data_IF_094436590720
#
_entry.id   IF_094436590720
#
_cell.length_a   1.000
_cell.length_b   1.000
_cell.length_c   1.000
_cell.angle_alpha   90.00
_cell.angle_beta   90.00
_cell.angle_gamma   90.00
#
_symmetry.space_group_name_H-M   'P 1'
#
loop_
_entity.id
_entity.type
_entity.pdbx_description
1 polymer ?
#
# COMPACT_ATOMS: atom_id res chain seq x y z
N UNK A 1 -19.61 -0.06 -10.77
CA UNK A 1 -18.50 -0.46 -11.01
C UNK A 1 -18.76 -2.19 -11.58
N UNK A 2 -18.03 -2.53 -13.01
CA UNK A 2 -17.76 -3.34 -13.44
C UNK A 2 -16.48 -4.58 -13.83
N UNK A 3 -16.44 -4.99 -12.73
CA UNK A 3 -14.57 -5.92 -13.12
C UNK A 3 -15.05 -6.86 -14.18
N UNK A 4 -13.42 -7.17 -14.93
CA UNK A 4 -13.21 -8.10 -15.85
C UNK A 4 -12.59 -9.32 -15.10
N UNK A 5 -12.75 -9.40 -13.55
CA UNK A 5 -12.49 -10.82 -13.22
C UNK A 5 -14.14 -11.38 -12.76
N UNK A 6 -13.60 -12.63 -12.50
CA UNK A 6 -14.64 -13.94 -12.06
C UNK A 6 -15.52 -12.77 -10.70
N UNK A 7 -16.53 -12.90 -10.77
CA UNK A 7 -17.04 -12.42 -9.62
C UNK A 7 -16.99 -13.12 -8.05
N UNK A 8 -17.06 -12.61 -7.18
CA UNK A 8 -16.58 -13.02 -5.74
C UNK A 8 -15.10 -13.87 -5.57
N UNK A 9 -14.32 -13.70 -6.61
CA UNK A 9 -12.82 -14.00 -6.55
C UNK A 9 -11.91 -14.14 -5.22
N UNK A 10 -12.46 -12.49 -4.76
CA UNK A 10 -11.56 -13.25 -3.24
C UNK A 10 -12.95 -13.14 -2.25
N UNK A 11 -14.13 -13.63 -2.42
CA UNK A 11 -15.18 -13.69 -1.12
C UNK A 11 -14.37 -14.50 0.19
N UNK A 12 -14.68 -13.90 1.03
CA UNK A 12 -14.19 -14.13 2.48
C UNK A 12 -12.98 -14.15 2.97
N UNK A 13 -12.12 -13.03 2.06
CA UNK A 13 -10.50 -12.88 1.96
C UNK A 13 -10.61 -11.10 2.90
N UNK A 14 -9.72 -11.36 3.45
CA UNK A 14 -9.45 -9.92 4.28
C UNK A 14 -8.48 -8.74 3.61
N UNK A 15 -8.31 -7.91 3.05
CA UNK A 15 -6.91 -7.27 2.15
C UNK A 15 -6.75 -6.04 2.97
N UNK A 16 -5.98 -5.63 3.33
CA UNK A 16 -5.56 -4.14 3.77
C UNK A 16 -4.60 -3.36 2.48
N UNK A 17 -5.43 -2.18 2.33
CA UNK A 17 -4.90 -1.22 1.22
C UNK A 17 -4.24 0.27 1.83
N UNK A 18 -3.26 0.20 1.93
CA UNK A 18 -2.42 1.43 2.76
C UNK A 18 -2.28 2.56 1.77
N UNK A 19 -2.49 3.73 2.01
CA UNK A 19 -2.91 4.80 0.80
C UNK A 19 -4.19 4.76 0.56
N UNK A 20 -5.14 3.82 0.74
CA UNK A 20 -6.60 3.98 0.38
C UNK A 20 -7.55 4.70 -0.09
N UNK A 21 -7.23 5.68 0.69
CA UNK A 21 -7.98 7.42 0.59
C UNK A 21 -8.00 8.30 -1.29
N UNK A 22 -7.28 7.23 -2.13
CA UNK A 22 -6.69 8.30 -2.80
C UNK A 22 -6.24 7.18 -4.19
N UNK A 23 -6.44 7.82 -5.47
CA UNK A 23 -5.28 7.29 -6.49
C UNK A 23 -5.42 5.72 -6.59
N UNK A 24 -4.23 5.44 -6.58
CA UNK A 24 -4.14 3.56 -6.99
C UNK A 24 -4.46 3.06 -5.51
N UNK A 25 -4.46 3.47 -4.85
CA UNK A 25 -4.86 2.48 -3.34
C UNK A 25 -6.70 2.69 -3.52
N UNK A 26 -7.23 4.16 -4.07
CA UNK A 26 -8.29 4.01 -4.11
C UNK A 26 -9.37 2.74 -5.22
N UNK A 27 -8.66 2.96 -6.43
CA UNK A 27 -9.32 1.89 -7.09
C UNK A 27 -8.84 0.48 -6.79
N UNK A 28 -7.74 0.36 -6.19
CA UNK A 28 -7.54 -0.98 -5.91
C UNK A 28 -8.35 -1.24 -4.96
N UNK A 29 -8.86 -0.71 -3.94
CA UNK A 29 -9.92 -0.88 -2.52
C UNK A 29 -11.11 -0.86 -3.57
N UNK A 30 -11.63 -0.32 -4.36
CA UNK A 30 -12.83 -0.92 -5.27
C UNK A 30 -13.04 -1.80 -5.89
N UNK A 31 -11.89 -2.27 -6.64
CA UNK A 31 -12.02 -3.92 -7.37
C UNK A 31 -11.41 -4.62 -6.50
N UNK A 32 -10.50 -4.71 -5.20
CA UNK A 32 -11.27 -6.03 -4.30
C UNK A 32 -11.92 -5.95 -3.66
N UNK A 33 -13.23 -4.81 -3.19
CA UNK A 33 -14.53 -5.02 -2.70
C UNK A 33 -15.73 -5.13 -3.82
N UNK A 34 -15.67 -5.22 -5.23
CA UNK A 34 -16.00 -5.13 -6.10
C UNK A 34 -16.38 -7.36 -6.78
N UNK A 35 -14.73 -7.75 -6.16
CA UNK A 35 -14.16 -8.83 -6.05
C UNK A 35 -14.54 -9.79 -5.24
N UNK A 36 -15.30 -9.08 -4.20
CA UNK A 36 -15.80 -9.57 -3.03
C UNK A 36 -15.44 -9.75 -1.82
N UNK A 37 -13.86 -9.11 -1.69
CA UNK A 37 -13.25 -9.13 -0.40
C UNK A 37 -13.64 -8.20 0.69
N UNK A 38 -13.49 -8.60 2.12
CA UNK A 38 -13.70 -6.90 3.23
C UNK A 38 -12.22 -6.55 3.00
N UNK A 39 -12.15 -5.00 2.75
CA UNK A 39 -11.32 -4.77 2.38
C UNK A 39 -10.87 -3.02 3.79
N UNK A 40 -10.07 -3.35 3.71
CA UNK A 40 -9.38 -2.39 5.35
C UNK A 40 -8.36 -1.52 4.47
N UNK A 41 -8.70 0.00 4.37
CA UNK A 41 -8.42 0.89 4.44
C UNK A 41 -7.36 1.73 5.38
N UNK A 42 -6.21 2.06 5.04
CA UNK A 42 -5.07 2.53 5.90
C UNK A 42 -4.54 3.70 5.31
N UNK A 43 -4.72 4.99 5.88
CA UNK A 43 -3.95 6.38 5.72
C UNK A 43 -3.81 7.09 6.54
N UNK A 44 -3.66 8.58 6.32
CA UNK A 44 -3.55 9.43 7.49
C UNK A 44 -4.86 10.41 7.84
N UNK A 45 -5.35 10.85 6.44
CA UNK A 45 -6.89 11.86 6.57
C UNK A 45 -7.94 10.59 6.78
N UNK A 46 -8.32 11.33 7.56
CA UNK A 46 -9.53 10.07 7.86
C UNK A 46 -11.04 10.37 7.41
N UNK A 47 -11.11 11.76 6.61
CA UNK A 47 -12.21 12.19 5.90
C UNK A 47 -12.46 11.22 4.67
N UNK A 48 -11.21 11.14 3.80
CA UNK A 48 -10.76 10.42 2.53
C UNK A 48 -11.09 9.09 2.79
N UNK A 49 -10.51 8.50 3.68
CA UNK A 49 -11.16 7.07 3.95
C UNK A 49 -12.57 6.84 3.80
N UNK A 50 -12.90 7.46 5.09
CA UNK A 50 -14.51 7.69 5.04
C UNK A 50 -14.72 8.12 3.69
N UNK A 51 -14.84 8.86 2.57
CA UNK A 51 -15.14 9.26 1.69
C UNK A 51 -15.28 7.67 0.51
N UNK A 52 -14.01 6.87 0.49
CA UNK A 52 -13.94 5.54 0.04
C UNK A 52 -14.51 4.27 0.35
N UNK A 53 -14.76 4.28 1.65
CA UNK A 53 -15.87 3.72 2.58
C UNK A 53 -17.34 3.39 2.29
N UNK A 54 -17.47 4.73 2.46
CA UNK A 54 -18.92 5.11 1.55
C UNK A 54 -18.75 4.93 0.24
N UNK A 55 -18.02 4.87 -0.56
CA UNK A 55 -18.21 5.06 -1.70
C UNK A 55 -18.12 3.63 -2.49
N UNK A 56 -17.65 2.49 -1.64
CA UNK A 56 -17.72 1.03 -1.98
C UNK A 56 -18.73 0.57 -1.47
N UNK A 57 -19.47 1.15 -0.27
CA UNK A 57 -20.71 0.68 0.21
C UNK A 57 -21.97 1.07 -0.85
N UNK A 58 -21.53 2.46 -1.29
CA UNK A 58 -22.86 2.38 -2.84
C UNK A 58 -22.87 1.57 -3.75
N UNK A 59 -21.59 1.43 -4.47
CA UNK A 59 -21.15 0.85 -5.30
C UNK A 59 -21.44 -0.58 -4.96
N UNK A 60 -21.01 -0.99 -4.33
CA UNK A 60 -20.72 -3.17 -3.97
C UNK A 60 -21.58 -3.44 -2.97
N UNK A 61 -22.41 -2.51 -2.09
CA UNK A 61 -23.13 -2.81 -0.99
C UNK A 61 -22.58 -3.51 0.06
N UNK A 62 -20.82 -3.60 0.24
CA UNK A 62 -19.84 -3.99 1.03
C UNK A 62 -19.88 -3.13 1.52
N UNK A 63 -19.23 -3.41 3.44
CA UNK A 63 -18.67 -2.77 4.19
C UNK A 63 -17.34 -2.67 4.43
N UNK A 64 -16.38 -1.37 3.88
CA UNK A 64 -15.11 -1.65 4.01
C UNK A 64 -14.81 -0.72 5.45
N UNK A 65 -13.91 -1.50 6.17
CA UNK A 65 -12.89 -0.79 7.07
C UNK A 65 -11.57 0.47 6.62
N UNK A 66 -11.55 1.13 7.99
CA UNK A 66 -10.68 2.16 7.25
C UNK A 66 -9.83 2.39 8.99
N UNK A 67 -8.75 3.02 9.08
CA UNK A 67 -7.83 3.05 10.08
C UNK A 67 -7.05 4.47 9.85
N UNK A 68 -6.85 5.18 10.61
CA UNK A 68 -5.95 6.20 10.47
C UNK A 68 -4.67 6.04 11.31
N UNK A 69 -3.65 5.66 9.83
CA UNK A 69 -2.33 5.48 10.06
C UNK A 69 -1.56 6.25 9.69
N UNK A 70 -0.04 6.65 10.29
CA UNK A 70 0.86 7.06 9.43
C UNK A 70 2.21 6.13 9.78
N UNK A 71 2.27 5.28 8.70
CA UNK A 71 3.08 4.16 8.70
C UNK A 71 4.48 4.53 8.50
N UNK A 72 5.01 5.66 8.88
CA UNK A 72 6.71 6.01 9.12
C UNK A 72 6.48 6.07 10.66
N UNK A 73 5.37 5.55 11.18
CA UNK A 73 5.44 5.40 12.77
C UNK A 73 5.30 3.99 13.62
N UNK A 74 6.07 3.68 13.96
CA UNK A 74 6.30 1.61 13.95
C UNK A 74 5.24 1.85 14.98
N UNK A 75 5.40 2.39 16.18
CA UNK A 75 4.01 1.72 17.28
C UNK A 75 2.91 2.01 16.84
N UNK A 76 2.73 3.31 16.02
CA UNK A 76 1.13 3.31 15.35
C UNK A 76 1.05 2.07 14.33
N UNK A 77 1.86 1.66 13.42
CA UNK A 77 1.15 0.51 12.61
C UNK A 77 1.43 -0.49 13.61
N UNK A 78 2.05 -1.23 14.74
CA UNK A 78 2.04 -1.97 15.36
C UNK A 78 0.70 -2.01 16.20
N UNK A 79 0.21 -1.18 16.72
CA UNK A 79 -1.04 -0.66 17.20
C UNK A 79 -2.19 -1.07 16.31
N UNK A 80 -2.35 -0.14 15.44
CA UNK A 80 -3.17 -0.39 14.16
C UNK A 80 -3.38 -1.71 13.80
N UNK A 81 -1.94 -2.30 13.63
CA UNK A 81 -2.08 -3.84 12.69
C UNK A 81 -2.92 -4.43 13.92
N UNK A 82 -2.61 -4.68 15.03
CA UNK A 82 -3.20 -5.25 16.42
C UNK A 82 -4.85 -5.19 16.52
N UNK A 83 -5.17 -3.69 16.43
CA UNK A 83 -6.35 -3.18 16.01
C UNK A 83 -7.63 -4.06 14.81
N UNK A 84 -6.90 -4.03 13.54
CA UNK A 84 -7.43 -4.86 12.45
C UNK A 84 -7.14 -6.18 12.90
N UNK A 85 -6.48 -6.74 13.54
CA UNK A 85 -6.83 -8.34 13.58
C UNK A 85 -7.89 -8.86 14.85
N UNK A 86 -7.73 -7.57 16.02
CA UNK A 86 -8.96 -7.87 16.57
C UNK A 86 -10.21 -7.86 15.90
N UNK A 87 -10.43 -7.23 15.09
CA UNK A 87 -11.98 -7.36 13.93
C UNK A 87 -12.58 -7.89 13.02
N UNK A 88 -10.73 -8.47 12.24
CA UNK A 88 -11.35 -9.33 11.19
C UNK A 88 -10.58 -10.73 11.52
N UNK A 89 -10.43 -10.92 12.73
CA UNK A 89 -9.55 -12.47 12.82
C UNK A 89 -8.42 -12.71 11.89
N UNK A 90 -8.45 -12.97 10.57
CA UNK A 90 -7.34 -12.85 9.68
C UNK A 90 -7.32 -12.09 8.39
N UNK A 91 -6.44 -11.95 8.27
CA UNK A 91 -5.94 -10.93 7.04
C UNK A 91 -5.03 -11.68 6.02
N UNK A 92 -5.81 -12.00 4.32
CA UNK A 92 -5.26 -12.74 3.62
C UNK A 92 -4.29 -11.81 2.44
N UNK A 93 -4.54 -10.63 2.89
CA UNK A 93 -3.08 -9.75 1.83
C UNK A 93 -3.26 -8.31 2.43
N UNK A 94 -2.15 -7.32 1.52
CA UNK A 94 -1.57 -6.75 2.25
C UNK A 94 -1.13 -5.99 1.28
N UNK A 95 -1.94 -4.93 0.47
CA UNK A 95 -1.31 -3.87 -0.64
C UNK A 95 -0.44 -3.36 0.07
N UNK A 96 0.74 -2.50 -0.05
CA UNK A 96 1.52 -1.66 0.73
C UNK A 96 1.68 -0.51 -0.68
N UNK A 97 0.34 0.68 -0.79
CA UNK A 97 0.57 1.26 -1.70
C UNK A 97 0.56 2.74 -1.09
N UNK A 98 0.87 2.77 0.03
CA UNK A 98 1.24 3.97 0.66
C UNK A 98 2.05 4.82 0.33
N UNK A 99 2.90 6.38 -0.30
CA UNK A 99 3.78 6.48 -0.53
C UNK A 99 3.74 7.88 -0.87
N UNK A 100 4.65 8.59 -1.42
CA UNK A 100 5.10 10.09 -1.56
C UNK A 100 6.29 10.57 -1.83
N UNK A 101 5.79 11.47 -3.05
CA UNK A 101 8.06 12.28 -3.61
C UNK A 101 7.36 13.10 -3.95
N UNK A 102 8.65 14.83 -4.38
CA UNK A 102 8.17 15.11 -4.75
C UNK A 102 9.63 15.30 -5.57
N UNK A 103 9.35 16.29 -6.91
CA UNK A 103 10.54 16.64 -7.99
C UNK A 103 11.64 17.39 -7.27
N UNK A 104 12.77 17.05 -8.05
CA UNK A 104 14.08 17.78 -7.30
C UNK A 104 15.47 17.59 -7.94
N UNK A 105 16.23 18.02 -8.52
CA UNK A 105 17.44 17.49 -8.71
C UNK A 105 18.39 17.08 -7.53
N UNK A 106 18.99 16.34 -8.06
CA UNK A 106 19.41 15.16 -6.79
C UNK A 106 20.60 15.82 -6.33
N UNK A 107 21.14 16.60 -6.45
CA UNK A 107 22.13 17.77 -5.70
C UNK A 107 20.72 18.95 -4.77
N UNK A 108 20.02 19.24 -5.28
CA UNK A 108 19.17 20.00 -4.29
C UNK A 108 18.44 18.97 -3.27
N UNK A 109 18.67 18.12 -3.36
CA UNK A 109 17.32 16.95 -2.22
C UNK A 109 18.17 17.19 -0.97
N UNK A 110 17.35 17.96 -0.05
CA UNK A 110 17.87 17.69 1.07
C UNK A 110 17.84 16.58 1.93
N UNK A 111 18.65 16.77 2.93
CA UNK A 111 19.05 15.41 4.10
C UNK A 111 17.00 15.09 4.19
N UNK A 112 16.30 15.94 5.03
CA UNK A 112 15.18 15.96 5.48
C UNK A 112 14.35 15.92 4.15
N UNK A 113 14.31 15.82 3.27
CA UNK A 113 13.52 15.32 2.25
C UNK A 113 14.56 14.14 1.78
N UNK A 114 15.43 13.35 1.90
CA UNK A 114 15.84 12.59 1.26
C UNK A 114 15.11 11.32 2.79
N UNK A 115 15.19 11.71 3.60
CA UNK A 115 14.62 10.62 4.85
C UNK A 115 13.28 10.93 4.94
N UNK A 116 12.56 11.73 4.39
CA UNK A 116 10.98 11.72 4.19
C UNK A 116 10.35 10.87 3.47
N UNK A 117 11.11 10.77 1.91
CA UNK A 117 10.53 9.64 1.20
C UNK A 117 11.02 8.64 1.33
N UNK A 118 12.17 8.27 1.50
CA UNK A 118 13.00 6.63 2.18
C UNK A 118 11.96 6.59 3.56
N UNK A 119 11.45 7.25 4.18
CA UNK A 119 10.55 6.88 5.17
C UNK A 119 9.24 6.47 4.82
N UNK A 120 8.90 7.14 4.13
CA UNK A 120 7.55 6.65 3.68
C UNK A 120 7.70 5.30 2.81
N UNK A 121 8.31 5.55 1.43
CA UNK A 121 7.90 4.90 0.18
C UNK A 121 8.92 3.48 0.70
N UNK A 122 10.04 3.23 1.70
CA UNK A 122 10.55 2.00 1.74
C UNK A 122 10.37 1.77 3.57
N UNK A 123 10.66 2.25 4.26
CA UNK A 123 10.57 2.02 6.05
C UNK A 123 8.78 1.57 6.30
N UNK A 124 8.11 2.83 5.92
CA UNK A 124 6.74 2.03 6.35
C UNK A 124 6.36 0.90 5.64
N UNK A 125 6.30 1.06 3.80
CA UNK A 125 5.92 -0.80 3.32
C UNK A 125 6.81 -1.77 4.44
N UNK A 126 7.82 -1.79 4.57
CA UNK A 126 8.54 -2.60 5.73
C UNK A 126 7.94 -3.04 7.17
N UNK A 127 7.72 -1.84 7.67
CA UNK A 127 6.70 -1.62 8.59
C UNK A 127 5.59 -1.93 8.64
N UNK A 128 4.90 -1.87 7.72
CA UNK A 128 3.89 -2.80 7.62
C UNK A 128 3.80 -3.89 7.15
N UNK A 129 4.12 -4.59 6.26
CA UNK A 129 4.70 -5.99 5.95
C UNK A 129 5.01 -6.58 6.92
N UNK A 130 6.17 -6.32 7.90
CA UNK A 130 6.66 -7.09 8.89
C UNK A 130 5.54 -7.12 10.15
N UNK A 131 5.08 -6.21 10.29
CA UNK A 131 3.32 -6.29 11.94
C UNK A 131 2.63 -6.90 11.19
N UNK A 132 2.00 -7.14 9.61
CA UNK A 132 0.96 -7.99 9.33
C UNK A 132 1.44 -9.42 9.10
N UNK A 133 2.89 -9.62 9.15
CA UNK A 133 3.55 -10.81 8.85
C UNK A 133 3.62 -11.45 10.60
N UNK A 134 3.76 -10.89 11.28
CA UNK A 134 4.45 -11.26 12.87
C UNK A 134 3.22 -11.12 13.44
N UNK A 135 1.61 -10.60 13.42
CA UNK A 135 0.73 -10.08 14.48
C UNK A 135 0.09 -11.78 13.45
N UNK A 136 -0.02 -12.38 12.30
CA UNK A 136 -0.91 -13.52 12.09
C UNK A 136 -0.24 -13.64 10.54
N UNK A 137 0.00 -13.33 9.59
CA UNK A 137 0.60 -13.96 8.38
C UNK A 137 1.26 -14.74 8.39
N UNK A 138 2.11 -14.92 9.60
CA UNK A 138 3.10 -16.34 9.96
C UNK A 138 2.19 -17.83 10.24
N UNK A 139 1.27 -17.36 10.51
CA UNK A 139 0.54 -18.94 10.90
C UNK A 139 -1.03 -19.03 9.59
N UNK A 140 -1.05 -18.07 8.78
CA UNK A 140 -2.27 -18.03 8.49
C UNK A 140 -1.53 -17.94 6.97
N UNK A 141 -0.22 -18.21 5.99
CA UNK A 141 -0.21 -17.95 4.90
C UNK A 141 -0.70 -16.14 4.60
N UNK A 142 -0.44 -16.12 3.52
CA UNK A 142 -1.29 -14.71 2.70
C UNK A 142 -0.58 -14.19 1.65
N UNK A 143 -0.69 -13.26 1.09
CA UNK A 143 -0.06 -12.29 -0.68
C UNK A 143 0.38 -11.35 0.14
N UNK A 144 1.63 -10.31 -0.32
CA UNK A 144 1.80 -8.86 0.30
C UNK A 144 2.11 -8.65 -1.39
N UNK A 145 1.51 -7.50 -1.56
CA UNK A 145 1.59 -6.63 -3.12
C UNK A 145 2.49 -5.38 -2.61
N UNK A 146 4.01 -4.96 -2.64
CA UNK A 146 4.44 -3.49 -2.82
C UNK A 146 4.43 -3.07 -3.97
N UNK A 147 3.63 -1.72 -4.11
CA UNK A 147 3.56 -0.95 -5.60
C UNK A 147 4.73 -0.23 -5.22
N UNK A 148 5.51 -0.56 -6.39
CA UNK A 148 6.93 0.38 -6.34
C UNK A 148 6.95 1.41 -7.66
N UNK A 149 8.17 1.31 -8.71
CA UNK A 149 7.69 2.56 -9.75
C UNK A 149 8.61 1.82 -10.86
N UNK A 150 8.79 2.35 -11.80
CA UNK A 150 9.87 2.22 -13.22
C UNK A 150 10.90 2.78 -12.42
N UNK A 151 12.22 2.40 -11.59
CA UNK A 151 13.19 2.29 -11.42
C UNK A 151 14.63 2.36 -12.15
N UNK A 152 14.42 1.21 -12.84
CA UNK A 152 15.43 0.27 -13.21
C UNK A 152 16.27 1.46 -14.61
N UNK A 153 15.70 2.21 -15.29
CA UNK A 153 16.84 3.60 -15.78
C UNK A 153 17.24 4.57 -15.00
N UNK A 154 16.44 4.36 -13.75
CA UNK A 154 17.12 5.52 -12.64
C UNK A 154 15.68 6.63 -12.82
N UNK A 155 15.28 7.15 -12.23
CA UNK A 155 14.45 8.60 -11.54
C UNK A 155 15.08 9.51 -11.65
N UNK A 156 15.26 10.42 -12.87
CA UNK A 156 15.39 11.88 -12.84
C UNK A 156 14.97 12.90 -12.76
N UNK A 157 15.03 13.51 -11.58
CA UNK A 157 14.28 14.44 -10.81
C UNK A 157 13.84 13.97 -9.50
N UNK A 158 13.96 12.53 -8.93
CA UNK A 158 13.37 11.76 -8.31
C UNK A 158 14.33 10.69 -7.52
N UNK A 159 15.55 11.22 -7.63
CA UNK A 159 16.74 9.98 -6.54
C UNK A 159 16.12 9.80 -5.88
N UNK A 160 15.48 10.44 -4.76
CA UNK A 160 15.21 9.42 -3.37
C UNK A 160 14.08 8.72 -2.99
N UNK A 161 13.08 9.01 -4.44
CA UNK A 161 12.15 7.65 -4.82
C UNK A 161 12.83 6.30 -5.61
N UNK A 162 13.87 6.70 -6.24
CA UNK A 162 14.55 5.85 -7.12
C UNK A 162 15.46 4.87 -5.79
N UNK A 163 15.78 5.39 -5.28
CA UNK A 163 16.41 4.75 -3.91
C UNK A 163 15.51 3.73 -3.42
N UNK A 164 14.49 4.65 -2.83
CA UNK A 164 13.41 4.27 -1.54
C UNK A 164 12.12 2.61 -2.30
N UNK A 165 12.45 3.26 -3.57
CA UNK A 165 11.93 1.80 -4.47
C UNK A 165 12.42 0.57 -5.06
N UNK A 166 13.92 1.14 -5.28
CA UNK A 166 14.66 -0.13 -5.29
C UNK A 166 14.90 -0.82 -4.11
N UNK A 167 15.28 -0.39 -2.68
CA UNK A 167 15.13 -0.70 -1.65
C UNK A 167 14.16 -1.68 -1.49
N UNK A 168 12.74 -1.47 -2.09
CA UNK A 168 11.66 -2.35 -2.00
C UNK A 168 11.66 -3.18 -2.40
N UNK A 169 12.02 -2.88 -3.86
CA UNK A 169 11.83 -4.09 -4.83
C UNK A 169 13.16 -5.55 -4.44
N UNK A 170 14.51 -4.75 -3.78
CA UNK A 170 14.89 -6.15 -3.35
C UNK A 170 14.43 -6.53 -1.72
N UNK A 171 13.85 -5.55 -0.99
CA UNK A 171 13.41 -6.16 0.34
C UNK A 171 11.83 -7.35 -0.15
N UNK A 172 10.82 -6.99 -1.51
CA UNK A 172 10.34 -7.93 -1.68
C UNK A 172 10.73 -8.94 -1.86
N UNK A 173 11.96 -9.49 -2.72
CA UNK A 173 12.94 -10.63 -2.92
C UNK A 173 13.05 -11.20 -1.81
N UNK A 174 13.53 -10.26 -0.85
CA UNK A 174 14.28 -11.06 0.64
C UNK A 174 13.11 -11.49 1.25
N UNK A 175 11.89 -11.20 1.29
CA UNK A 175 11.24 -11.07 1.99
C UNK A 175 10.32 -12.42 1.45
N UNK A 176 10.12 -12.49 0.26
CA UNK A 176 9.66 -13.47 -0.49
C UNK A 176 10.02 -15.13 -0.30
N UNK A 177 11.48 -15.30 0.02
CA UNK A 177 12.33 -16.43 0.52
C UNK A 177 12.42 -16.54 1.88
N UNK A 178 12.20 -15.39 2.50
CA UNK A 178 12.00 -16.16 3.89
C UNK A 178 10.63 -16.78 4.60
N UNK A 179 9.91 -15.93 3.84
CA UNK A 179 8.66 -15.97 4.52
C UNK A 179 7.73 -17.24 3.67
N UNK A 180 8.30 -17.88 2.70
CA UNK A 180 7.78 -18.71 1.84
C UNK A 180 7.14 -20.43 2.72
N UNK A 181 8.43 -20.25 3.92
CA UNK A 181 7.95 -21.54 4.94
C UNK A 181 6.91 -21.39 5.28
N UNK A 182 6.26 -19.94 5.73
CA UNK A 182 4.83 -19.60 6.18
C UNK A 182 3.90 -19.56 4.94
N UNK A 183 4.19 -19.72 4.34
CA UNK A 183 2.61 -19.73 3.26
C UNK A 183 2.39 -18.44 2.20
N UNK A 184 3.16 -17.48 2.46
CA UNK A 184 3.49 -16.03 2.70
C UNK A 184 4.13 -15.62 1.19
N UNK A 185 3.12 -14.89 0.01
CA UNK A 185 4.27 -14.79 -1.15
C UNK A 185 3.80 -13.66 -0.89
N UNK A 186 5.01 -12.69 -1.75
CA UNK A 186 5.54 -11.49 -1.28
C UNK A 186 6.09 -10.63 -3.03
N UNK A 187 5.13 -9.86 -3.65
CA UNK A 187 5.36 -9.56 -4.75
C UNK A 187 5.75 -7.91 -5.02
N UNK A 188 6.09 -7.10 -6.01
CA UNK A 188 6.25 -5.44 -6.73
C UNK A 188 5.15 -5.95 -7.81
N UNK A 189 4.74 -4.73 -7.75
CA UNK A 189 4.41 -3.86 -9.01
C UNK A 189 4.51 -2.20 -9.30
N UNK A 190 5.45 -2.78 -10.45
CA UNK A 190 5.90 -1.47 -10.70
C UNK A 190 4.79 -0.57 -11.95
N UNK A 191 4.25 0.42 -11.45
CA UNK A 191 3.00 1.02 -12.12
C UNK A 191 4.10 2.02 -13.18
N UNK A 192 3.70 2.22 -14.57
CA UNK A 192 4.37 3.37 -14.79
C UNK A 192 3.47 4.69 -14.55
N UNK A 193 3.30 6.14 -15.25
CA UNK A 193 2.51 7.03 -15.31
C UNK A 193 1.04 6.87 -15.34
N UNK A 194 0.31 6.75 -13.96
CA UNK A 194 -0.97 6.73 -13.76
C UNK A 194 -1.33 7.99 -13.35
N UNK A 195 -2.80 8.37 -14.54
CA UNK A 195 -2.81 10.11 -14.27
C UNK A 195 -4.13 9.82 -13.13
N UNK A 196 -3.58 10.39 -12.08
CA UNK A 196 -4.51 10.96 -10.43
C UNK A 196 -4.42 12.45 -9.90
N UNK A 197 -5.22 12.52 -9.15
CA UNK A 197 -4.87 13.73 -8.43
C UNK A 197 -3.61 13.62 -7.71
N UNK A 198 -2.67 12.47 -7.84
CA UNK A 198 -1.41 12.86 -7.57
C UNK A 198 -0.25 13.36 -7.99
N UNK A 199 -1.01 13.08 -9.09
CA UNK A 199 -0.50 14.11 -10.75
C UNK A 199 0.04 15.98 -10.94
N UNK A 200 -1.49 17.00 -9.94
CA UNK A 200 -1.66 17.82 -9.62
C UNK A 200 -0.39 18.28 -9.37
N UNK A 201 0.14 17.36 -8.38
CA UNK A 201 1.24 18.33 -7.60
C UNK A 201 2.27 18.38 -8.24
N UNK A 202 2.89 17.98 -9.59
CA UNK A 202 3.99 18.38 -10.21
C UNK A 202 3.76 19.51 -11.13
N UNK A 203 4.97 19.95 -11.58
CA UNK A 203 5.13 21.45 -12.52
C UNK A 203 4.88 20.66 -14.07
N UNK A 204 4.42 22.03 -14.44
CA UNK A 204 3.53 21.26 -15.58
C UNK A 204 4.21 21.59 -16.64
N UNK A 205 4.73 20.60 -17.51
CA UNK A 205 5.82 20.28 -18.42
C UNK A 205 6.23 19.01 -18.15
N UNK A 206 6.22 18.34 -17.37
CA UNK A 206 7.15 16.97 -15.98
C UNK A 206 6.38 15.82 -17.27
#
# INVERSE_FOLDING_TARGET
YRSVFRDDLFAGKTLIVTGGGSGIGRCTAHELAALGARVVLLGRKEDKLKAVADEIREDTGREALFFTCDIRDEDKVRDTVAAIYKQVQQVDGLVNNAGGQFPSPVAMISQKGWETVIRTNLTGGFLMAREVFMQGMNKSGGSIVNIVADMWGGMPGMGHSGAARAGMDNFTKTAALEWACAGVRVNAVAPGWIASSGMDTYPEGM
#
